data_IF_400119503997
#
_entry.id   IF_400119503997
#
_cell.length_a   1.000
_cell.length_b   1.000
_cell.length_c   1.000
_cell.angle_alpha   90.00
_cell.angle_beta   90.00
_cell.angle_gamma   90.00
#
_symmetry.space_group_name_H-M   'P 1'
#
loop_
_entity.id
_entity.type
_entity.pdbx_description
1 polymer ?
#
# COMPACT_ATOMS: atom_id res chain seq x y z
N UNK A 1 -26.52 9.41 6.05
CA UNK A 1 -25.83 7.76 6.28
C UNK A 1 -24.88 7.38 5.48
N UNK A 2 -25.03 8.11 4.46
CA UNK A 2 -23.65 7.50 3.22
C UNK A 2 -22.10 8.02 3.51
N UNK A 3 -22.14 9.06 4.28
CA UNK A 3 -21.17 9.40 4.46
C UNK A 3 -19.88 9.40 5.52
N UNK A 4 -20.58 8.44 6.51
CA UNK A 4 -20.17 8.01 7.95
C UNK A 4 -18.99 6.51 7.76
N UNK A 5 -20.09 5.88 6.48
CA UNK A 5 -19.77 4.77 5.78
C UNK A 5 -18.41 4.80 5.27
N UNK A 6 -18.55 5.69 4.31
CA UNK A 6 -17.36 5.77 3.77
C UNK A 6 -15.73 6.28 3.99
N UNK A 7 -16.27 7.72 5.25
CA UNK A 7 -14.71 8.17 6.12
C UNK A 7 -14.37 6.65 6.65
N UNK A 8 -15.26 5.52 7.21
CA UNK A 8 -14.74 4.51 7.89
C UNK A 8 -14.21 3.44 7.20
N UNK A 9 -14.23 3.56 5.35
CA UNK A 9 -13.61 2.60 4.55
C UNK A 9 -12.74 3.62 4.25
N UNK A 10 -12.07 4.66 4.20
CA UNK A 10 -10.80 5.35 3.80
C UNK A 10 -9.67 4.99 4.86
N UNK A 11 -10.59 5.42 6.03
CA UNK A 11 -10.03 5.31 7.23
C UNK A 11 -9.01 3.92 7.62
N UNK A 12 -9.96 2.63 6.62
CA UNK A 12 -9.89 1.43 6.90
C UNK A 12 -8.35 0.94 5.52
N UNK A 13 -8.68 1.27 4.10
CA UNK A 13 -7.99 1.72 3.51
C UNK A 13 -6.62 2.31 3.16
N UNK A 14 -6.48 3.24 4.19
CA UNK A 14 -5.34 4.08 4.78
C UNK A 14 -4.56 3.13 5.55
N UNK A 15 -5.01 2.20 6.52
CA UNK A 15 -4.37 1.74 7.46
C UNK A 15 -3.92 0.39 6.67
N UNK A 16 -4.47 -0.07 5.53
CA UNK A 16 -4.09 -0.83 4.66
C UNK A 16 -3.04 -0.97 4.22
N UNK A 17 -2.89 0.50 3.56
CA UNK A 17 -1.60 1.14 2.62
C UNK A 17 -0.78 1.19 3.62
N UNK A 18 -1.12 2.00 4.90
CA UNK A 18 0.23 1.67 5.83
C UNK A 18 1.10 0.47 6.06
N UNK A 19 0.26 -0.51 6.55
CA UNK A 19 0.57 -1.89 6.70
C UNK A 19 1.19 -2.24 5.53
N UNK A 20 1.04 -2.06 4.29
CA UNK A 20 1.83 -2.83 3.10
C UNK A 20 3.36 -2.13 2.86
N UNK A 21 3.18 -0.84 3.48
CA UNK A 21 4.53 -0.01 3.80
C UNK A 21 5.21 -0.45 4.63
N UNK A 22 4.25 -0.53 5.76
CA UNK A 22 5.73 -1.19 7.21
C UNK A 22 6.02 -2.58 7.02
N UNK A 23 5.27 -3.55 6.20
CA UNK A 23 5.91 -4.84 5.83
C UNK A 23 6.74 -5.00 4.71
N UNK A 24 6.47 -3.76 3.94
CA UNK A 24 8.26 -3.87 2.79
C UNK A 24 9.04 -2.97 3.35
N UNK A 25 8.91 -2.11 4.36
CA UNK A 25 9.71 -1.71 5.12
C UNK A 25 10.70 -2.92 6.00
N UNK A 26 10.21 -4.23 6.93
CA UNK A 26 10.29 -5.22 7.54
C UNK A 26 11.22 -6.25 6.48
N UNK A 27 10.49 -6.24 5.11
CA UNK A 27 11.17 -7.44 4.54
C UNK A 27 12.62 -6.75 3.83
N UNK A 28 12.59 -5.28 3.60
CA UNK A 28 14.21 -4.62 3.23
C UNK A 28 14.41 -4.72 4.34
N UNK A 29 14.85 -4.34 5.46
CA UNK A 29 15.58 -4.03 6.77
C UNK A 29 16.39 -5.73 6.86
N UNK A 30 15.34 -6.85 6.78
CA UNK A 30 15.80 -8.29 6.98
C UNK A 30 16.34 -8.38 5.63
N UNK A 31 16.41 -8.03 4.37
CA UNK A 31 17.23 -8.28 3.39
C UNK A 31 18.59 -7.58 3.31
N UNK A 32 18.66 -6.35 3.51
CA UNK A 32 19.73 -5.70 3.83
C UNK A 32 21.05 -6.67 5.49
N UNK A 33 20.38 -6.80 6.72
CA UNK A 33 20.57 -7.82 7.33
C UNK A 33 21.72 -9.13 6.57
N UNK A 34 21.08 -9.32 6.40
CA UNK A 34 21.08 -11.34 5.33
C UNK A 34 21.79 -10.78 4.60
N UNK A 35 22.17 -9.40 3.44
CA UNK A 35 23.26 -9.77 2.32
C UNK A 35 24.46 -9.19 3.41
N UNK A 36 24.38 -8.59 4.29
CA UNK A 36 25.57 -7.74 5.28
C UNK A 36 26.05 -9.17 5.93
N UNK A 37 25.01 -10.27 6.64
CA UNK A 37 25.68 -11.40 7.57
C UNK A 37 26.44 -12.54 6.05
N UNK A 38 26.31 -12.82 4.86
CA UNK A 38 26.31 -13.35 3.98
C UNK A 38 27.72 -13.20 3.06
N UNK A 39 28.03 -11.38 3.14
CA UNK A 39 29.31 -10.93 2.92
C UNK A 39 30.57 -10.61 3.70
N UNK A 40 30.26 -11.14 5.16
CA UNK A 40 30.79 -11.48 6.45
C UNK A 40 31.49 -13.09 6.14
N UNK A 41 30.35 -14.02 5.84
CA UNK A 41 30.74 -15.13 5.62
C UNK A 41 31.54 -15.41 4.53
N UNK A 42 31.53 -14.84 3.58
CA UNK A 42 32.08 -15.04 1.96
C UNK A 42 33.50 -14.54 2.48
N UNK A 43 33.75 -13.27 2.79
CA UNK A 43 35.17 -12.94 3.55
C UNK A 43 35.77 -13.83 4.20
N UNK A 44 34.96 -14.29 5.20
CA UNK A 44 36.07 -15.53 5.96
C UNK A 44 36.23 -17.27 5.48
N UNK A 45 34.74 -17.60 4.18
CA UNK A 45 35.29 -18.61 3.67
C UNK A 45 35.34 -18.46 1.91
N UNK A 46 36.05 -18.81 1.15
CA UNK A 46 36.45 -18.75 -0.17
C UNK A 46 36.55 -20.48 -0.53
N UNK A 47 35.09 -21.14 -1.26
CA UNK A 47 34.83 -22.36 -1.55
C UNK A 47 33.55 -22.04 -2.19
N UNK A 48 33.59 -23.33 -2.58
CA UNK A 48 31.82 -23.69 -3.80
C UNK A 48 30.74 -23.34 -2.84
N UNK A 49 30.97 -24.09 -1.72
CA UNK A 49 29.43 -23.99 -0.80
C UNK A 49 29.09 -22.26 -0.44
N UNK A 50 30.24 -21.81 -0.54
CA UNK A 50 29.85 -20.39 -0.20
C UNK A 50 29.39 -19.43 -1.70
N UNK A 51 29.77 -20.01 -2.83
CA UNK A 51 29.34 -19.48 -4.15
C UNK A 51 27.85 -19.63 -3.98
N UNK A 52 27.90 -21.09 -3.90
CA UNK A 52 26.04 -21.68 -3.60
C UNK A 52 24.86 -21.00 -2.47
N UNK A 53 26.03 -20.18 -1.22
CA UNK A 53 24.88 -19.55 -0.67
C UNK A 53 24.75 -18.33 -1.45
N UNK A 54 25.80 -17.91 -1.56
CA UNK A 54 25.50 -16.12 -2.70
C UNK A 54 24.33 -16.23 -3.27
N UNK A 55 24.46 -17.77 -4.61
CA UNK A 55 23.62 -17.61 -5.23
C UNK A 55 22.05 -17.44 -5.17
N UNK A 56 21.88 -18.89 -4.02
CA UNK A 56 20.89 -18.65 -3.32
C UNK A 56 20.24 -17.44 -2.71
N UNK A 57 20.97 -16.61 -2.10
CA UNK A 57 20.73 -15.35 -1.61
C UNK A 57 20.67 -14.00 -2.75
N UNK A 58 21.30 -13.95 -4.05
CA UNK A 58 20.65 -13.28 -4.52
C UNK A 58 19.37 -13.64 -5.52
N UNK A 59 18.78 -15.06 -5.64
CA UNK A 59 17.66 -15.51 -5.94
C UNK A 59 16.30 -15.18 -4.76
N UNK A 60 16.92 -15.58 -3.43
CA UNK A 60 15.72 -14.54 -2.48
C UNK A 60 15.98 -12.88 -2.50
N UNK A 61 16.99 -12.50 -2.44
CA UNK A 61 16.98 -11.22 -2.79
C UNK A 61 16.30 -10.25 -3.70
N UNK A 62 16.37 -11.02 -5.02
CA UNK A 62 15.42 -10.91 -6.08
C UNK A 62 14.06 -11.14 -5.93
N UNK A 63 13.62 -12.31 -4.93
CA UNK A 63 11.87 -12.40 -5.00
C UNK A 63 11.47 -11.44 -3.88
N UNK A 64 12.59 -11.04 -2.62
CA UNK A 64 11.94 -10.03 -2.03
C UNK A 64 11.61 -8.40 -2.57
N UNK A 65 12.49 -8.63 -3.89
CA UNK A 65 12.63 -7.25 -4.28
C UNK A 65 11.20 -7.08 -4.99
N UNK A 66 10.88 -8.57 -5.70
CA UNK A 66 9.69 -8.47 -6.36
C UNK A 66 8.44 -8.36 -5.29
N UNK A 67 8.16 -9.03 -4.14
CA UNK A 67 7.31 -8.42 -3.20
C UNK A 67 7.63 -7.49 -2.60
N UNK A 68 8.34 -6.49 -2.54
CA UNK A 68 8.25 -5.02 -2.14
C UNK A 68 7.65 -4.54 -3.46
N UNK A 69 8.35 -4.28 -4.61
CA UNK A 69 7.60 -3.35 -5.50
C UNK A 69 6.38 -4.33 -5.43
N UNK A 70 5.88 -5.32 -4.88
CA UNK A 70 4.00 -5.70 -5.44
C UNK A 70 3.65 -5.11 -4.36
N UNK A 71 3.99 -4.83 -3.14
CA UNK A 71 3.60 -4.31 -1.96
C UNK A 71 3.22 -2.79 -1.82
N UNK A 72 4.13 -2.33 -2.25
CA UNK A 72 4.63 -0.59 -2.91
C UNK A 72 3.35 -0.49 -3.93
N UNK A 73 2.99 -1.22 -5.00
CA UNK A 73 1.88 -0.68 -6.07
C UNK A 73 0.62 -1.07 -5.36
N UNK A 74 0.42 -2.14 -4.46
CA UNK A 74 -0.82 -2.23 -4.13
C UNK A 74 -1.65 -1.18 -2.77
N UNK A 75 0.04 -0.80 -2.24
CA UNK A 75 -0.14 0.23 -1.57
C UNK A 75 -1.21 1.88 -2.20
N UNK A 76 -0.32 2.32 -3.29
CA UNK A 76 -0.58 3.18 -4.15
C UNK A 76 -2.08 2.91 -5.15
N UNK A 77 -2.29 1.76 -5.24
CA UNK A 77 -3.48 1.37 -5.78
C UNK A 77 -4.88 1.72 -4.38
N UNK A 78 -4.12 1.19 -3.79
CA UNK A 78 -5.40 1.31 -2.05
C UNK A 78 -5.71 2.50 -2.31
N UNK A 79 -4.79 3.44 -2.05
CA UNK A 79 -4.84 5.52 -2.15
C UNK A 79 -5.55 5.67 -2.97
N UNK A 80 -5.23 4.76 -4.68
CA UNK A 80 -5.73 5.66 -5.58
C UNK A 80 -7.42 5.65 -5.19
N UNK A 81 -7.69 4.40 -5.12
CA UNK A 81 -8.93 3.78 -5.00
C UNK A 81 -9.70 4.68 -3.86
N UNK A 82 -9.42 4.43 -2.65
CA UNK A 82 -9.58 5.32 -1.57
C UNK A 82 -10.21 7.46 -1.70
N UNK A 83 -9.15 7.60 -3.17
CA UNK A 83 -9.31 9.01 -3.46
C UNK A 83 -10.18 8.97 -4.66
N UNK A 84 -10.36 7.94 -5.23
CA UNK A 84 -11.29 7.77 -6.46
C UNK A 84 -12.99 7.58 -5.65
N UNK A 85 -12.75 6.78 -4.42
CA UNK A 85 -14.38 6.50 -3.55
C UNK A 85 -14.96 7.95 -3.07
N UNK A 86 -13.91 8.82 -2.78
CA UNK A 86 -14.17 9.99 -1.77
C UNK A 86 -14.28 10.94 -2.49
N UNK A 87 -13.72 11.28 -4.45
CA UNK A 87 -14.72 12.23 -5.36
C UNK A 87 -15.95 11.98 -5.77
N UNK A 88 -15.65 10.72 -5.53
CA UNK A 88 -17.19 9.90 -6.34
C UNK A 88 -18.27 10.14 -5.59
N UNK A 89 -17.89 10.17 -4.26
CA UNK A 89 -19.12 10.67 -2.85
C UNK A 89 -19.63 12.33 -2.55
N UNK A 90 -18.42 12.86 -3.43
CA UNK A 90 -18.54 14.06 -3.37
C UNK A 90 -19.43 15.10 -4.33
N UNK A 91 -19.12 14.47 -5.69
CA UNK A 91 -20.16 14.51 -6.53
C UNK A 91 -21.67 14.20 -6.11
N UNK A 92 -21.75 12.99 -5.54
CA UNK A 92 -22.87 12.37 -5.48
C UNK A 92 -23.74 13.36 -4.12
N UNK A 93 -22.91 13.68 -3.33
CA UNK A 93 -23.25 14.22 -2.22
C UNK A 93 -24.16 15.62 -2.94
N UNK A 94 -23.21 16.43 -3.48
CA UNK A 94 -23.70 17.84 -3.73
C UNK A 94 -24.45 17.54 -5.08
N UNK A 95 -24.88 16.72 -5.72
CA UNK A 95 -26.25 16.31 -6.93
C UNK A 95 -27.22 16.14 -5.49
N UNK A 96 -27.36 15.58 -4.35
CA UNK A 96 -28.04 15.13 -4.11
C UNK A 96 -28.60 16.56 -3.00
N UNK A 97 -27.79 17.42 -2.73
CA UNK A 97 -28.02 18.70 -1.90
C UNK A 97 -28.60 19.49 -2.58
N UNK A 98 -28.19 19.78 -4.28
CA UNK A 98 -28.96 20.12 -5.30
C UNK A 98 -30.36 20.22 -5.48
N UNK A 99 -30.71 18.62 -5.62
CA UNK A 99 -31.84 17.96 -5.73
C UNK A 99 -33.01 18.28 -4.69
N UNK A 100 -32.77 18.47 -3.14
CA UNK A 100 -33.37 18.97 -2.42
C UNK A 100 -33.96 20.43 -2.60
N UNK A 101 -32.96 21.18 -3.14
CA UNK A 101 -33.62 22.37 -2.64
C UNK A 101 -34.26 23.36 -4.32
N UNK A 102 -34.64 23.12 -5.19
CA UNK A 102 -35.37 23.53 -6.15
C UNK A 102 -36.80 23.74 -5.93
N UNK A 103 -37.26 23.00 -4.58
CA UNK A 103 -39.07 23.08 -4.60
C UNK A 103 -39.64 23.88 -3.41
N UNK A 104 -38.69 24.18 -2.38
CA UNK A 104 -39.20 25.33 -0.97
C UNK A 104 -39.49 26.29 -1.15
N UNK A 105 -38.77 26.89 -2.43
CA UNK A 105 -39.18 28.33 -3.09
C UNK A 105 -40.74 28.83 -3.38
N UNK A 106 -41.54 27.29 -4.12
CA UNK A 106 -42.16 28.02 -4.70
C UNK A 106 -44.18 27.35 -4.24
N UNK A 107 -43.84 27.03 -2.39
CA UNK A 107 -45.47 26.53 -2.05
C UNK A 107 -45.42 27.75 -0.72
N UNK A 108 -44.84 29.04 -0.97
CA UNK A 108 -45.25 30.37 0.53
C UNK A 108 -45.11 31.69 -0.38
N UNK A 109 -46.08 31.51 -1.43
CA UNK A 109 -46.69 32.20 -2.47
C UNK A 109 -48.08 32.81 -2.48
#
# INVERSE_FOLDING_TARGET
MATQQTRLTQSKLAQLAQRHEEVAGQITNQRTTLSSSIDMLAGANRGDMMTSLKNVHQQWDQACKNIVTNLERMAEEVNRTGRETQNQDSEVAGSISRVETPGLSSFLS
#
